data_IF_592179977506
#
_entry.id   IF_592179977506
#
_cell.length_a   1.000
_cell.length_b   1.000
_cell.length_c   1.000
_cell.angle_alpha   90.00
_cell.angle_beta   90.00
_cell.angle_gamma   90.00
#
_symmetry.space_group_name_H-M   'P 1'
#
loop_
_entity.id
_entity.type
_entity.pdbx_description
1 polymer ?
#
# COMPACT_ATOMS: atom_id res chain seq x y z
N UNK A 1 -13.27 -9.67 -4.34
CA UNK A 1 -12.24 -8.91 -5.89
C UNK A 1 -11.34 -8.48 -4.58
N UNK A 2 -9.72 -8.37 -5.89
CA UNK A 2 -8.48 -8.47 -4.55
C UNK A 2 -8.27 -6.87 -4.90
N UNK A 3 -8.08 -6.33 -3.77
CA UNK A 3 -7.61 -4.65 -3.54
C UNK A 3 -5.92 -4.65 -3.68
N UNK A 4 -5.62 -3.49 -4.58
CA UNK A 4 -4.20 -3.06 -3.58
C UNK A 4 -4.31 -2.17 -3.13
N UNK A 5 -3.15 -2.44 -1.70
CA UNK A 5 -3.03 -1.23 -1.02
C UNK A 5 -2.49 0.07 -1.18
N UNK A 6 -2.13 -0.03 -2.72
CA UNK A 6 -1.47 1.55 -2.99
C UNK A 6 -2.84 1.92 -4.31
N UNK A 7 -2.91 3.14 -4.12
CA UNK A 7 -3.66 4.16 -4.99
C UNK A 7 -3.85 5.51 -4.84
N UNK A 8 -4.61 6.16 -5.66
CA UNK A 8 -5.13 7.74 -5.90
C UNK A 8 -6.63 7.32 -6.41
N UNK A 9 -6.67 8.94 -5.59
CA UNK A 9 -8.20 9.34 -5.79
C UNK A 9 -8.26 10.89 -5.68
N UNK A 10 -9.16 11.28 -6.45
CA UNK A 10 -9.74 12.63 -6.89
C UNK A 10 -10.79 13.14 -7.19
N UNK A 11 -11.45 13.88 -6.40
CA UNK A 11 -12.90 14.51 -6.69
C UNK A 11 -12.64 16.02 -6.67
N UNK A 12 -13.66 16.29 -7.69
CA UNK A 12 -13.41 18.09 -7.28
C UNK A 12 -14.92 18.52 -7.77
N UNK A 13 -15.26 19.16 -6.81
CA UNK A 13 -16.88 19.66 -6.29
C UNK A 13 -16.97 21.48 -6.99
N UNK A 14 -17.05 21.46 -7.89
CA UNK A 14 -17.62 23.27 -8.58
C UNK A 14 -18.79 22.98 -7.78
N UNK A 15 -19.03 24.25 -7.26
CA UNK A 15 -20.07 25.11 -6.34
C UNK A 15 -20.61 26.37 -7.51
N UNK A 16 -21.55 26.52 -6.94
CA UNK A 16 -21.98 28.45 -7.77
C UNK A 16 -20.93 29.56 -7.38
N UNK A 17 -20.25 29.11 -5.98
CA UNK A 17 -19.91 30.25 -4.72
C UNK A 17 -18.32 29.68 -4.33
N UNK A 18 -17.93 28.40 -4.38
CA UNK A 18 -16.79 27.84 -4.28
C UNK A 18 -16.47 26.45 -4.97
N UNK A 19 -15.02 26.06 -4.84
CA UNK A 19 -14.49 24.89 -5.61
C UNK A 19 -14.24 24.40 -4.23
N UNK A 20 -14.12 23.01 -4.09
CA UNK A 20 -13.75 21.65 -3.21
C UNK A 20 -13.08 20.87 -4.33
N UNK A 21 -11.81 20.40 -3.60
CA UNK A 21 -10.91 19.09 -4.36
C UNK A 21 -10.78 18.69 -3.57
N UNK A 22 -10.51 17.77 -3.04
CA UNK A 22 -10.04 16.52 -2.39
C UNK A 22 -9.42 15.40 -3.09
N UNK A 23 -8.03 15.24 -2.57
CA UNK A 23 -7.21 14.49 -3.04
C UNK A 23 -6.47 13.01 -2.39
N UNK A 24 -6.31 11.80 -2.34
CA UNK A 24 -6.01 10.76 -1.45
C UNK A 24 -5.21 9.62 -2.05
N UNK A 25 -4.11 10.07 -1.38
CA UNK A 25 -3.16 8.93 -1.69
C UNK A 25 -3.13 8.07 -0.69
N UNK A 26 -2.98 6.72 -0.91
CA UNK A 26 -2.51 5.67 -0.38
C UNK A 26 -1.17 5.09 -0.80
N UNK A 27 -0.72 4.35 0.16
CA UNK A 27 0.62 3.47 0.52
C UNK A 27 0.50 2.30 1.67
N UNK A 28 1.16 1.54 1.20
CA UNK A 28 1.04 0.20 1.80
C UNK A 28 0.96 0.32 3.64
N UNK A 29 0.41 -0.15 4.01
CA UNK A 29 0.57 -0.08 5.61
C UNK A 29 0.07 -1.07 6.52
N UNK A 30 0.35 -1.33 7.29
CA UNK A 30 -0.15 -2.83 8.65
C UNK A 30 -1.45 -2.19 8.98
N UNK A 31 -1.68 -0.71 9.43
CA UNK A 31 -3.18 0.00 9.67
C UNK A 31 -3.69 0.56 9.00
N UNK A 32 -4.66 0.89 9.27
CA UNK A 32 -5.20 2.25 8.53
C UNK A 32 -4.59 3.47 9.35
N UNK A 33 -3.44 4.24 8.96
CA UNK A 33 -3.28 5.55 9.35
C UNK A 33 -3.34 6.65 8.12
N UNK A 34 -4.12 7.51 8.73
CA UNK A 34 -4.81 8.94 8.23
C UNK A 34 -4.06 10.26 8.31
N UNK A 35 -3.85 10.90 7.74
CA UNK A 35 -2.96 11.89 7.79
C UNK A 35 -3.91 12.83 6.73
N UNK A 36 -5.04 13.97 7.41
CA UNK A 36 -5.34 15.20 6.73
C UNK A 36 -4.98 16.33 6.52
N UNK A 37 -4.47 16.95 5.72
CA UNK A 37 -4.10 18.29 5.05
C UNK A 37 -5.43 19.18 4.52
N UNK A 38 -6.12 20.15 5.11
CA UNK A 38 -7.18 20.46 5.48
C UNK A 38 -7.06 22.65 5.60
N UNK A 39 -7.66 23.44 5.24
CA UNK A 39 -8.05 24.92 5.04
C UNK A 39 -8.44 24.60 6.99
N UNK A 40 -7.84 25.54 7.37
CA UNK A 40 -8.79 25.87 8.96
C UNK A 40 -9.88 25.67 9.10
N UNK A 41 -10.86 26.58 7.89
CA UNK A 41 -12.14 26.41 8.31
C UNK A 41 -13.13 25.35 8.39
N UNK A 42 -12.07 24.28 7.93
CA UNK A 42 -13.25 23.13 7.77
C UNK A 42 -12.56 22.33 9.28
N UNK A 43 -11.82 22.57 10.48
CA UNK A 43 -11.32 21.74 10.91
C UNK A 43 -12.40 21.57 12.35
N UNK A 44 -13.75 22.18 12.35
CA UNK A 44 -14.42 21.70 12.95
C UNK A 44 -15.41 20.31 12.37
N UNK A 45 -14.77 19.77 11.44
CA UNK A 45 -15.30 18.57 10.60
C UNK A 45 -14.61 17.73 10.52
N UNK A 46 -13.08 18.10 10.79
CA UNK A 46 -12.01 16.65 11.03
C UNK A 46 -12.43 15.04 11.50
N UNK A 47 -13.63 14.98 12.30
CA UNK A 47 -13.77 14.11 13.19
C UNK A 47 -14.94 13.47 12.53
N UNK A 48 -15.89 14.00 11.33
CA UNK A 48 -16.47 13.50 10.62
C UNK A 48 -16.12 13.11 9.27
N UNK A 49 -15.05 13.74 8.77
CA UNK A 49 -13.86 13.21 7.54
C UNK A 49 -13.49 11.75 7.61
N UNK A 50 -12.72 11.93 8.96
CA UNK A 50 -11.80 10.22 9.74
C UNK A 50 -12.51 9.39 9.52
N UNK A 51 -14.22 9.94 10.28
CA UNK A 51 -14.80 8.68 9.96
C UNK A 51 -15.75 8.08 8.82
N UNK A 52 -15.82 8.98 8.00
CA UNK A 52 -16.45 8.25 6.46
C UNK A 52 -15.04 7.88 5.52
N UNK A 53 -14.22 8.42 5.92
CA UNK A 53 -12.76 7.60 5.32
C UNK A 53 -12.55 5.93 5.95
N UNK A 54 -12.96 6.27 7.04
CA UNK A 54 -12.82 4.27 7.60
C UNK A 54 -13.89 3.37 7.35
N UNK A 55 -15.33 4.28 7.18
CA UNK A 55 -16.08 2.99 6.29
C UNK A 55 -15.73 2.77 5.28
N UNK A 56 -14.97 3.07 4.79
CA UNK A 56 -14.53 2.94 3.17
C UNK A 56 -12.69 2.16 2.88
N UNK A 57 -12.02 2.60 3.54
CA UNK A 57 -11.15 2.10 3.97
C UNK A 57 -10.31 1.58 5.14
N UNK A 58 -10.24 0.22 4.55
CA UNK A 58 -9.32 -0.46 6.67
C UNK A 58 -8.50 -0.58 6.39
N UNK A 59 -7.23 -0.75 5.78
CA UNK A 59 -6.10 -0.50 5.66
C UNK A 59 -5.17 0.23 4.70
N UNK A 60 -3.70 0.71 5.05
CA UNK A 60 -2.78 1.60 4.48
C UNK A 60 -2.82 2.82 5.12
N UNK A 61 -1.92 3.24 4.66
CA UNK A 61 -1.39 4.86 4.89
C UNK A 61 -1.75 5.72 4.03
N UNK A 62 -2.84 7.01 4.45
CA UNK A 62 -3.59 7.60 3.74
C UNK A 62 -3.76 8.90 3.92
N UNK A 63 -2.49 9.48 2.65
CA UNK A 63 -2.64 11.16 3.02
C UNK A 63 -4.20 12.09 1.85
N UNK A 64 -4.70 12.68 2.99
CA UNK A 64 -5.79 13.14 2.00
C UNK A 64 -5.13 14.25 2.13
N UNK A 65 -5.59 15.47 1.42
CA UNK A 65 -5.63 16.83 0.91
C UNK A 65 -6.60 17.17 0.54
N UNK A 66 -6.97 18.31 1.39
CA UNK A 66 -8.57 19.14 0.89
C UNK A 66 -8.07 20.84 0.66
N UNK A 67 -8.36 21.11 -0.53
CA UNK A 67 -8.43 22.04 -1.18
C UNK A 67 -9.69 23.49 -1.36
N UNK A 68 -9.74 24.17 -0.79
CA UNK A 68 -11.03 25.31 -0.96
C UNK A 68 -10.72 26.13 -1.30
N UNK A 69 -11.06 26.83 -2.74
CA UNK A 69 -11.11 27.79 -3.84
C UNK A 69 -12.54 28.75 -3.18
N UNK A 70 -12.49 29.66 -2.92
CA UNK A 70 -13.91 30.45 -2.95
C UNK A 70 -13.84 31.77 -4.11
N UNK A 71 -15.35 31.20 -4.78
CA UNK A 71 -15.05 31.79 -6.45
C UNK A 71 -15.83 33.09 -6.32
N UNK A 72 -16.61 33.56 -5.23
CA UNK A 72 -17.57 34.35 -4.86
C UNK A 72 -16.24 35.68 -4.42
N UNK A 73 -16.72 36.98 -5.11
CA UNK A 73 -15.68 37.77 -4.33
C UNK A 73 -15.76 37.69 -3.00
N UNK A 74 -14.61 37.96 -2.38
CA UNK A 74 -14.55 38.21 -1.49
C UNK A 74 -15.03 39.13 -0.63
N UNK A 75 -16.78 39.13 -0.54
CA UNK A 75 -17.38 39.92 0.51
C UNK A 75 -17.07 40.42 1.88
N UNK A 76 -15.58 40.49 1.90
CA UNK A 76 -15.62 40.99 3.39
C UNK A 76 -16.15 42.01 3.86
N UNK A 77 -17.22 41.80 4.93
CA UNK A 77 -18.04 42.81 5.39
C UNK A 77 -17.18 43.25 6.59
N UNK A 78 -17.26 44.91 6.54
CA UNK A 78 -16.84 45.53 7.61
C UNK A 78 -17.55 46.01 8.73
N UNK A 79 -17.37 45.45 9.82
CA UNK A 79 -17.69 45.34 11.03
C UNK A 79 -17.49 46.45 12.29
N UNK A 80 -17.94 46.89 12.20
CA UNK A 80 -18.26 47.89 13.60
C UNK A 80 -18.30 47.53 15.00
N UNK A 81 -17.37 47.36 15.89
CA UNK A 81 -16.88 47.01 17.26
C UNK A 81 -17.81 48.14 17.81
N UNK A 82 -19.37 48.45 18.26
CA UNK A 82 -19.60 49.94 19.20
C UNK A 82 -18.92 49.55 20.87
N UNK A 83 -18.72 48.55 21.24
CA UNK A 83 -18.41 48.47 22.92
C UNK A 83 -16.72 48.89 22.85
N UNK A 84 -16.08 48.35 21.97
CA UNK A 84 -14.64 48.79 21.88
C UNK A 84 -14.51 49.82 21.81
N UNK A 85 -15.24 50.79 20.84
CA UNK A 85 -14.92 52.14 20.31
C UNK A 85 -15.70 52.73 21.76
N UNK A 86 -16.66 52.36 22.21
CA UNK A 86 -16.93 53.16 23.71
C UNK A 86 -15.98 52.90 24.86
N UNK A 87 -15.69 51.59 24.98
CA UNK A 87 -14.10 51.46 26.03
C UNK A 87 -13.16 52.52 25.61
N UNK A 88 -12.56 52.35 24.52
CA UNK A 88 -11.93 53.37 24.08
C UNK A 88 -11.83 54.80 24.59
N UNK A 89 -12.81 55.25 24.22
CA UNK A 89 -13.63 56.68 24.82
C UNK A 89 -13.80 57.24 26.00
N UNK A 90 -13.90 56.03 26.89
CA UNK A 90 -14.29 55.92 28.54
C UNK A 90 -12.62 55.88 28.92
N UNK A 91 -11.56 55.24 28.27
CA UNK A 91 -10.63 54.73 28.97
C UNK A 91 -9.67 56.64 28.45
N UNK A 92 -9.89 56.83 27.21
CA UNK A 92 -8.99 58.20 26.96
C UNK A 92 -9.40 59.14 27.76
N UNK A 93 -10.93 59.37 28.07
CA UNK A 93 -11.27 60.26 29.13
C UNK A 93 -10.87 60.04 30.55
N UNK A 94 -10.77 59.06 30.93
CA UNK A 94 -10.28 58.64 32.40
C UNK A 94 -8.53 58.77 32.10
N UNK A 95 -7.84 58.78 31.19
CA UNK A 95 -6.75 59.18 30.98
C UNK A 95 -6.14 60.52 31.06
N UNK A 96 -7.41 61.41 30.58
CA UNK A 96 -7.34 62.66 30.63
C UNK A 96 -7.51 63.02 31.35
N UNK A 97 -8.65 62.64 32.02
CA UNK A 97 -8.35 63.55 33.96
C UNK A 97 -7.58 63.22 34.76
N UNK A 98 -6.78 61.65 34.84
CA UNK A 98 -5.67 61.18 35.51
C UNK A 98 -4.51 62.46 35.26
N UNK A 99 -3.86 62.31 33.75
CA UNK A 99 -2.77 62.85 33.52
C UNK A 99 -3.05 64.51 32.45
N UNK A 100 -3.94 65.09 33.46
CA UNK A 100 -4.28 66.40 33.11
C UNK A 100 -4.38 66.86 31.61
N UNK A 101 -4.38 65.87 30.65
CA UNK A 101 -4.51 66.62 29.85
C UNK A 101 -5.69 66.53 28.62
N UNK A 102 -5.19 67.42 27.46
CA UNK A 102 -6.56 67.83 26.92
C UNK A 102 -6.62 66.48 25.83
N UNK A 103 -8.03 66.04 25.76
CA UNK A 103 -8.86 65.04 25.45
C UNK A 103 -9.07 65.42 23.82
N UNK A 104 -8.52 65.30 23.19
CA UNK A 104 -8.42 66.08 21.50
C UNK A 104 -8.90 64.74 20.14
N UNK A 105 -9.25 63.89 21.07
CA UNK A 105 -9.80 62.39 20.28
C UNK A 105 -10.70 62.77 19.25
N UNK A 106 -10.72 62.47 17.38
CA UNK A 106 -11.20 62.93 16.80
C UNK A 106 -12.22 61.55 16.13
N UNK A 107 -13.28 61.83 15.64
CA UNK A 107 -13.65 60.45 14.98
C UNK A 107 -12.67 59.57 13.98
N UNK A 108 -11.60 60.28 13.29
CA UNK A 108 -10.79 59.50 12.51
C UNK A 108 -9.39 58.68 13.40
N UNK A 109 -9.32 59.56 14.66
CA UNK A 109 -8.68 58.60 15.54
C UNK A 109 -9.16 57.01 16.17
N UNK A 110 -10.36 57.44 16.77
CA UNK A 110 -11.15 56.15 16.79
C UNK A 110 -11.51 55.24 16.15
N UNK A 111 -11.66 55.56 14.89
CA UNK A 111 -11.70 54.80 13.71
C UNK A 111 -10.60 53.90 13.22
N UNK A 112 -9.00 54.34 13.61
CA UNK A 112 -7.87 53.68 13.12
C UNK A 112 -7.56 52.94 14.45
N UNK A 113 -8.08 53.08 15.75
CA UNK A 113 -7.70 51.94 16.80
C UNK A 113 -8.35 50.45 16.75
N UNK A 114 -7.30 49.99 16.74
CA UNK A 114 -7.35 48.52 17.09
C UNK A 114 -8.86 47.68 17.09
N UNK A 115 -9.21 46.84 16.49
CA UNK A 115 -10.35 46.00 16.70
C UNK A 115 -11.63 47.01 16.56
N UNK A 116 -11.87 48.39 16.27
CA UNK A 116 -13.14 49.40 16.83
C UNK A 116 -13.30 48.66 15.09
N UNK A 117 -12.85 48.72 13.85
CA UNK A 117 -13.24 48.06 12.35
C UNK A 117 -12.59 46.83 12.58
N UNK A 118 -13.23 45.88 12.15
CA UNK A 118 -12.62 44.84 11.47
C UNK A 118 -13.18 44.28 9.93
N UNK A 119 -12.41 43.64 9.73
CA UNK A 119 -13.13 43.29 8.04
C UNK A 119 -13.27 41.52 8.43
N UNK A 120 -14.80 41.26 8.44
CA UNK A 120 -15.50 39.83 8.88
C UNK A 120 -15.22 39.07 7.59
N UNK A 121 -14.59 37.81 6.78
CA UNK A 121 -15.46 36.89 6.37
C UNK A 121 -17.04 36.81 6.46
N UNK A 122 -17.91 36.86 5.64
CA UNK A 122 -18.96 36.28 5.64
C UNK A 122 -19.02 35.07 5.95
N UNK A 123 -19.51 34.16 7.22
CA UNK A 123 -19.40 33.18 7.61
C UNK A 123 -20.34 32.15 6.95
N UNK A 124 -19.58 31.42 5.93
CA UNK A 124 -20.53 30.34 4.83
C UNK A 124 -21.41 29.34 5.72
N UNK A 125 -22.59 29.39 5.23
CA UNK A 125 -23.60 28.04 6.49
C UNK A 125 -22.92 26.90 6.77
N UNK A 126 -22.37 26.50 7.73
CA UNK A 126 -21.80 25.44 8.23
C UNK A 126 -22.19 24.06 7.63
N UNK A 127 -23.92 23.62 7.60
CA UNK A 127 -25.23 22.82 6.72
C UNK A 127 -24.31 22.73 5.75
N UNK A 128 -24.56 23.66 4.62
CA UNK A 128 -24.10 23.47 3.21
C UNK A 128 -23.01 23.34 3.14
N UNK A 129 -21.34 23.71 3.82
CA UNK A 129 -20.19 23.65 3.48
C UNK A 129 -19.80 21.81 3.69
N UNK A 130 -20.39 21.13 5.02
CA UNK A 130 -20.48 20.51 5.34
C UNK A 130 -21.14 19.06 4.21
N UNK A 131 -22.14 19.13 4.03
CA UNK A 131 -22.73 18.77 2.72
C UNK A 131 -22.07 18.70 1.56
N UNK A 132 -21.26 19.40 1.11
CA UNK A 132 -20.22 19.67 0.24
C UNK A 132 -19.08 19.22 0.43
N UNK A 133 -18.72 18.64 1.52
CA UNK A 133 -17.47 18.54 1.60
C UNK A 133 -17.44 16.98 2.19
N UNK A 134 -18.36 16.64 2.75
CA UNK A 134 -18.98 15.19 2.81
C UNK A 134 -19.15 14.36 0.86
N UNK A 135 -19.88 15.30 0.20
CA UNK A 135 -19.75 14.60 -1.31
C UNK A 135 -18.39 14.71 -1.81
N UNK A 136 -17.49 15.36 -1.42
CA UNK A 136 -16.47 15.81 -2.54
C UNK A 136 -15.42 14.71 -2.13
N UNK A 137 -15.50 14.30 -0.37
CA UNK A 137 -14.65 13.14 0.53
C UNK A 137 -14.94 11.63 -0.06
N UNK A 138 -16.43 11.41 0.00
CA UNK A 138 -17.14 10.16 -0.51
C UNK A 138 -16.57 10.06 -2.10
N UNK A 139 -16.98 11.35 -2.88
CA UNK A 139 -16.40 11.40 -4.23
C UNK A 139 -15.12 10.61 -4.30
N UNK A 140 -14.05 11.28 -3.62
CA UNK A 140 -12.47 10.82 -3.42
C UNK A 140 -12.44 9.76 -3.17
N UNK A 141 -12.99 8.77 -2.27
CA UNK A 141 -13.09 7.92 -1.39
C UNK A 141 -13.45 6.58 -2.76
N UNK A 142 -14.39 7.03 -3.16
CA UNK A 142 -14.77 5.92 -4.11
C UNK A 142 -13.81 6.08 -5.17
N UNK A 143 -13.40 7.09 -5.66
CA UNK A 143 -12.36 7.22 -6.73
C UNK A 143 -11.26 6.15 -6.49
N UNK A 144 -10.23 6.18 -5.41
CA UNK A 144 -9.81 5.78 -4.29
C UNK A 144 -10.05 3.83 -4.43
N UNK A 145 -11.38 3.62 -4.07
CA UNK A 145 -11.38 2.24 -4.03
C UNK A 145 -11.48 1.78 -5.62
N UNK A 146 -11.94 2.27 -6.48
CA UNK A 146 -11.89 1.76 -8.08
C UNK A 146 -9.99 1.88 -8.44
N UNK A 147 -9.64 2.74 -8.07
CA UNK A 147 -8.19 2.65 -8.44
C UNK A 147 -7.66 1.83 -7.95
N UNK A 148 -7.71 1.15 -6.41
CA UNK A 148 -7.51 -0.22 -5.70
C UNK A 148 -7.70 -1.08 -6.19
N UNK A 149 -8.96 -1.40 -7.00
CA UNK A 149 -9.28 -2.58 -7.91
C UNK A 149 -8.95 -2.72 -8.75
N UNK A 150 -9.05 -1.61 -9.79
CA UNK A 150 -7.97 -1.88 -10.86
C UNK A 150 -6.89 -2.63 -10.80
N UNK A 151 -6.12 -1.82 -10.07
CA UNK A 151 -4.63 -2.03 -10.00
C UNK A 151 -4.82 -3.78 -9.27
N UNK A 152 -5.48 -3.88 -8.02
CA UNK A 152 -5.61 -5.25 -7.41
C UNK A 152 -5.84 -6.24 -8.55
N UNK A 153 -6.61 -6.23 -9.71
CA UNK A 153 -7.25 -7.25 -10.93
C UNK A 153 -5.85 -7.56 -11.78
N UNK A 154 -5.22 -6.10 -11.92
CA UNK A 154 -3.62 -6.19 -12.56
C UNK A 154 -2.61 -7.09 -11.88
N UNK A 155 -2.46 -7.08 -10.58
CA UNK A 155 -1.48 -7.35 -9.91
C UNK A 155 -1.92 -9.16 -9.72
N UNK A 156 -3.19 -9.37 -9.70
CA UNK A 156 -3.96 -10.66 -9.59
C UNK A 156 -3.48 -11.54 -10.87
N UNK A 157 -3.38 -10.72 -12.13
CA UNK A 157 -2.94 -11.53 -13.23
C UNK A 157 -1.47 -11.79 -13.60
N UNK A 158 -1.13 -10.54 -12.67
CA UNK A 158 0.52 -10.87 -13.21
C UNK A 158 1.12 -11.64 -12.15
N UNK A 159 0.75 -11.83 -10.81
CA UNK A 159 0.61 -13.26 -10.31
C UNK A 159 0.49 -14.50 -10.59
N UNK A 160 -1.12 -14.76 -11.08
CA UNK A 160 -1.09 -16.01 -11.78
C UNK A 160 -0.18 -16.36 -13.29
N UNK A 161 0.48 -15.24 -14.03
CA UNK A 161 1.34 -16.12 -14.70
C UNK A 161 2.80 -16.16 -14.58
N UNK A 162 2.79 -15.32 -12.98
CA UNK A 162 4.53 -16.12 -12.39
C UNK A 162 4.46 -17.30 -11.53
N UNK A 163 2.95 -17.94 -11.23
CA UNK A 163 2.60 -19.17 -10.40
C UNK A 163 2.75 -20.20 -12.05
N UNK A 164 2.20 -19.36 -13.05
CA UNK A 164 2.01 -20.56 -14.05
C UNK A 164 3.45 -21.06 -14.86
N UNK A 165 4.27 -20.01 -14.39
CA UNK A 165 5.97 -20.04 -15.10
C UNK A 165 6.64 -20.97 -13.72
N UNK A 166 6.17 -20.68 -12.29
CA UNK A 166 7.04 -21.45 -11.76
C UNK A 166 6.12 -23.18 -11.47
N UNK A 167 5.27 -23.33 -12.11
CA UNK A 167 4.71 -24.91 -12.36
C UNK A 167 5.57 -25.35 -13.39
N UNK A 168 5.76 -24.49 -14.64
CA UNK A 168 7.27 -24.75 -15.79
C UNK A 168 8.34 -25.03 -14.98
N UNK A 169 8.94 -24.46 -14.23
CA UNK A 169 10.11 -24.87 -13.56
C UNK A 169 10.04 -25.86 -12.24
N UNK A 170 9.23 -25.91 -12.04
CA UNK A 170 8.64 -27.40 -11.28
C UNK A 170 8.86 -28.71 -11.99
N UNK A 171 7.91 -28.51 -13.24
CA UNK A 171 8.18 -29.92 -13.96
C UNK A 171 9.61 -29.81 -15.20
N UNK A 172 10.21 -28.40 -15.22
CA UNK A 172 12.07 -28.78 -15.74
C UNK A 172 12.99 -29.67 -14.84
N UNK A 173 12.45 -29.49 -12.95
CA UNK A 173 13.17 -30.21 -12.29
C UNK A 173 12.52 -31.79 -11.74
N UNK A 174 11.15 -32.01 -12.12
CA UNK A 174 10.59 -32.98 -11.90
C UNK A 174 11.13 -33.71 -13.10
N UNK A 175 11.12 -33.38 -14.61
CA UNK A 175 11.68 -34.21 -15.32
C UNK A 175 13.51 -34.38 -15.75
N UNK A 176 14.28 -33.32 -14.99
CA UNK A 176 15.82 -33.56 -14.95
C UNK A 176 16.23 -34.89 -13.86
N UNK A 177 15.82 -34.69 -12.74
CA UNK A 177 15.80 -35.33 -11.34
C UNK A 177 15.99 -37.05 -11.83
N UNK A 178 15.25 -37.54 -12.65
CA UNK A 178 15.84 -39.16 -12.63
C UNK A 178 16.69 -39.54 -13.85
N UNK A 179 17.26 -38.10 -14.45
CA UNK A 179 18.28 -38.52 -16.12
C UNK A 179 19.31 -38.12 -14.95
N UNK A 180 19.61 -36.95 -14.16
CA UNK A 180 20.90 -36.90 -13.36
C UNK A 180 21.13 -38.61 -12.12
N UNK A 181 20.31 -38.94 -11.91
CA UNK A 181 20.79 -40.25 -11.59
C UNK A 181 21.33 -41.53 -12.34
N UNK A 182 20.77 -41.53 -13.66
CA UNK A 182 21.65 -42.00 -14.71
C UNK A 182 22.11 -41.91 -15.39
N UNK A 183 22.70 -40.64 -15.50
CA UNK A 183 23.93 -39.66 -15.87
C UNK A 183 25.01 -40.46 -14.76
N UNK A 184 24.68 -40.00 -13.08
CA UNK A 184 25.32 -40.54 -12.01
C UNK A 184 26.06 -41.98 -12.23
N UNK A 185 25.17 -43.00 -12.92
CA UNK A 185 25.27 -44.27 -12.87
C UNK A 185 25.98 -44.87 -14.06
N UNK A 186 26.30 -44.26 -14.98
CA UNK A 186 26.89 -44.20 -16.20
C UNK A 186 28.52 -44.02 -16.03
N UNK A 187 28.68 -42.73 -15.15
CA UNK A 187 30.24 -42.17 -15.03
C UNK A 187 30.31 -42.64 -13.60
N UNK A 188 29.56 -43.41 -12.71
CA UNK A 188 30.15 -44.04 -11.59
C UNK A 188 30.89 -45.28 -12.49
N UNK A 189 29.89 -45.98 -13.10
CA UNK A 189 30.38 -47.32 -13.59
C UNK A 189 31.78 -47.01 -14.77
N UNK A 190 32.14 -46.45 -15.59
CA UNK A 190 33.02 -45.72 -16.14
C UNK A 190 34.39 -45.38 -15.35
N UNK A 191 34.33 -44.73 -14.57
CA UNK A 191 35.45 -44.57 -13.48
C UNK A 191 35.93 -45.72 -12.75
N UNK A 192 34.52 -46.63 -12.26
CA UNK A 192 34.98 -47.43 -11.56
C UNK A 192 36.22 -48.55 -12.55
N UNK A 193 35.61 -48.85 -13.69
CA UNK A 193 36.24 -49.49 -14.78
C UNK A 193 37.44 -48.96 -15.19
N UNK A 194 37.63 -48.14 -15.25
CA UNK A 194 38.97 -47.14 -15.19
C UNK A 194 40.15 -47.68 -14.04
N UNK A 195 39.48 -47.62 -12.94
CA UNK A 195 40.72 -47.47 -12.18
C UNK A 195 40.21 -49.57 -11.53
N UNK A 196 39.78 -50.52 -11.97
CA UNK A 196 39.75 -51.72 -11.79
C UNK A 196 40.73 -52.78 -12.96
N UNK A 197 41.05 -52.10 -14.12
CA UNK A 197 42.10 -52.73 -15.20
C UNK A 197 41.46 -54.12 -15.73
N UNK A 198 40.64 -54.89 -15.30
CA UNK A 198 40.03 -56.22 -15.69
C UNK A 198 39.55 -56.82 -14.26
N UNK A 199 40.03 -56.36 -13.24
CA UNK A 199 38.60 -56.96 -12.44
C UNK A 199 37.31 -56.62 -12.33
N UNK A 200 36.28 -58.11 -11.96
CA UNK A 200 35.39 -58.00 -12.39
C UNK A 200 34.53 -56.51 -11.23
N UNK A 201 33.73 -56.31 -11.74
CA UNK A 201 32.92 -55.17 -11.41
C UNK A 201 31.63 -55.68 -10.55
N UNK A 202 31.48 -55.14 -9.37
CA UNK A 202 30.92 -56.18 -8.62
C UNK A 202 29.72 -54.86 -8.48
N UNK A 203 28.26 -55.34 -9.48
CA UNK A 203 27.21 -54.46 -9.58
C UNK A 203 26.17 -53.82 -8.36
N UNK A 204 26.82 -54.91 -7.14
CA UNK A 204 25.56 -54.73 -6.46
C UNK A 204 26.12 -53.39 -5.30
N UNK A 205 27.49 -53.10 -5.56
CA UNK A 205 28.40 -51.90 -4.71
C UNK A 205 28.23 -51.14 -5.40
N UNK A 206 28.01 -50.70 -7.00
CA UNK A 206 27.17 -50.17 -7.65
C UNK A 206 25.58 -49.70 -7.42
N UNK A 207 25.27 -50.94 -7.75
CA UNK A 207 23.40 -50.07 -7.42
C UNK A 207 23.51 -49.65 -6.04
N UNK A 208 24.17 -49.96 -4.34
CA UNK A 208 24.10 -49.69 -3.74
C UNK A 208 24.37 -47.66 -3.40
N UNK A 209 25.24 -47.59 -4.36
CA UNK A 209 26.04 -46.28 -4.26
C UNK A 209 25.07 -45.52 -5.20
N UNK A 210 24.89 -45.49 -6.08
CA UNK A 210 23.71 -45.32 -6.61
C UNK A 210 22.10 -44.99 -6.56
N UNK A 211 21.83 -46.37 -5.46
CA UNK A 211 20.46 -46.08 -4.58
C UNK A 211 20.88 -44.51 -3.31
N UNK A 212 22.25 -44.50 -2.65
CA UNK A 212 22.34 -43.83 -1.31
C UNK A 212 22.25 -42.46 -2.33
N UNK A 213 22.95 -42.48 -3.72
CA UNK A 213 22.91 -40.91 -4.12
C UNK A 213 21.57 -40.63 -4.65
N UNK A 214 21.02 -41.38 -5.10
CA UNK A 214 19.41 -40.95 -5.39
C UNK A 214 18.59 -40.38 -4.47
N UNK A 215 18.94 -41.51 -3.30
CA UNK A 215 17.94 -40.50 -2.27
C UNK A 215 18.44 -39.30 -1.07
N UNK A 216 19.86 -39.14 -1.40
CA UNK A 216 20.61 -37.46 -1.73
C UNK A 216 19.92 -36.51 -2.31
N UNK A 217 19.50 -36.89 -3.35
CA UNK A 217 18.88 -35.56 -4.45
C UNK A 217 17.66 -35.79 -4.48
N UNK A 218 16.86 -36.55 -4.01
CA UNK A 218 15.40 -37.17 -4.29
C UNK A 218 15.20 -35.35 -3.62
N UNK A 219 14.19 -34.63 -4.22
CA UNK A 219 13.28 -33.49 -4.57
C UNK A 219 11.76 -33.94 -4.68
N UNK A 220 11.46 -35.01 -4.84
CA UNK A 220 10.08 -35.63 -5.11
C UNK A 220 9.57 -34.70 -3.90
N UNK A 221 9.07 -34.75 -3.04
CA UNK A 221 8.42 -34.33 -1.79
C UNK A 221 8.11 -32.98 -1.77
N UNK A 222 9.61 -32.13 -1.88
CA UNK A 222 9.59 -30.66 -2.11
C UNK A 222 8.55 -30.15 -3.71
N UNK A 223 9.08 -31.04 -4.72
CA UNK A 223 8.33 -30.64 -5.82
C UNK A 223 6.86 -30.45 -5.49
N UNK A 224 6.53 -31.85 -4.80
CA UNK A 224 4.79 -32.27 -4.35
C UNK A 224 4.48 -31.27 -3.78
N UNK A 225 5.01 -30.72 -2.74
CA UNK A 225 4.84 -29.53 -1.95
C UNK A 225 4.55 -28.02 -2.41
N UNK A 226 5.79 -27.87 -3.58
CA UNK A 226 5.48 -26.54 -4.34
C UNK A 226 4.51 -26.99 -5.00
N UNK A 227 3.63 -27.57 -6.16
CA UNK A 227 2.85 -28.13 -5.93
C UNK A 227 1.62 -27.52 -5.74
N UNK A 228 1.71 -28.06 -4.45
CA UNK A 228 0.24 -27.49 -3.69
C UNK A 228 0.35 -26.26 -3.30
N UNK A 229 1.37 -25.54 -2.68
CA UNK A 229 1.25 -24.35 -2.51
C UNK A 229 0.88 -23.03 -3.54
N UNK A 230 1.42 -23.61 -4.87
CA UNK A 230 1.13 -22.92 -6.13
C UNK A 230 -0.25 -22.72 -6.25
N UNK A 231 -1.04 -24.38 -6.23
CA UNK A 231 -2.12 -24.59 -6.23
C UNK A 231 -3.17 -23.65 -5.55
N UNK A 232 -2.42 -23.73 -4.14
CA UNK A 232 -3.45 -22.98 -2.90
C UNK A 232 -3.47 -21.23 -3.52
N UNK A 233 -2.01 -20.86 -3.81
CA UNK A 233 -2.71 -18.89 -3.97
C UNK A 233 -2.53 -19.18 -5.47
N UNK A 234 -3.01 -20.09 -5.96
CA UNK A 234 -4.19 -19.56 -7.03
C UNK A 234 -5.68 -19.82 -6.79
N UNK A 235 -5.63 -20.44 -6.04
CA UNK A 235 -7.34 -20.41 -5.72
C UNK A 235 -7.54 -19.91 -4.92
N UNK A 236 -6.70 -18.91 -3.94
CA UNK A 236 -6.51 -17.88 -2.93
C UNK A 236 -6.50 -16.61 -4.15
N UNK A 237 -6.21 -16.28 -4.57
CA UNK A 237 -6.28 -15.11 -5.95
C UNK A 237 -7.70 -15.26 -6.50
N UNK A 238 -7.80 -16.51 -7.00
CA UNK A 238 -9.42 -16.49 -7.31
C UNK A 238 -10.52 -16.40 -6.64
N UNK A 239 -10.53 -16.52 -5.39
CA UNK A 239 -11.40 -16.61 -4.10
C UNK A 239 -11.84 -15.29 -3.98
N UNK A 240 -10.77 -14.28 -3.69
CA UNK A 240 -10.61 -12.80 -3.43
C UNK A 240 -10.76 -12.42 -2.12
N UNK A 241 -11.04 -11.40 -1.67
CA UNK A 241 -11.33 -10.70 -0.51
C UNK A 241 -10.13 -10.52 0.27
N UNK A 242 -9.91 -10.84 1.57
CA UNK A 242 -8.68 -10.19 2.40
C UNK A 242 -7.46 -11.34 2.61
N UNK A 243 -6.42 -11.32 1.67
CA UNK A 243 -6.20 -12.77 1.44
C UNK A 243 -4.28 -12.40 1.71
N UNK A 244 -4.40 -10.91 1.67
CA UNK A 244 -2.83 -11.15 1.46
C UNK A 244 -1.80 -11.69 3.01
N UNK A 245 -1.84 -11.49 3.79
CA UNK A 245 -1.46 -12.48 4.89
C UNK A 245 -1.15 -14.33 4.43
N UNK A 246 -2.60 -14.64 4.06
CA UNK A 246 -2.40 -15.81 3.34
C UNK A 246 -1.34 -16.37 2.13
N UNK A 247 -1.22 -15.38 1.59
CA UNK A 247 -0.06 -15.12 0.38
C UNK A 247 1.00 -15.11 0.86
N UNK A 248 1.24 -14.44 1.71
CA UNK A 248 2.61 -13.96 2.12
C UNK A 248 2.69 -15.70 3.12
N UNK A 249 2.29 -15.85 3.74
CA UNK A 249 2.83 -17.09 4.82
C UNK A 249 2.75 -18.46 2.99
N UNK A 250 2.09 -18.41 2.18
CA UNK A 250 2.47 -19.02 0.98
C UNK A 250 3.36 -19.36 0.61
N UNK A 251 3.70 -18.00 0.24
CA UNK A 251 5.07 -17.20 -0.54
C UNK A 251 6.24 -18.12 0.62
N UNK A 252 6.40 -17.77 1.97
CA UNK A 252 7.30 -18.42 2.71
C UNK A 252 7.38 -19.97 2.55
N UNK A 253 6.23 -20.49 2.54
CA UNK A 253 6.34 -22.06 2.58
C UNK A 253 7.14 -22.62 1.03
N UNK A 254 7.05 -22.11 0.08
CA UNK A 254 7.69 -21.86 -1.19
C UNK A 254 8.79 -21.78 -1.15
N UNK A 255 9.53 -20.96 -0.42
CA UNK A 255 10.56 -20.40 -0.71
C UNK A 255 11.31 -21.37 0.28
N UNK A 256 10.62 -21.87 1.18
CA UNK A 256 11.54 -23.18 1.94
C UNK A 256 11.40 -24.28 1.03
N UNK A 257 10.86 -24.81 0.26
CA UNK A 257 10.72 -25.65 -0.39
C UNK A 257 11.89 -25.64 -1.26
N UNK A 258 11.79 -24.49 -2.23
CA UNK A 258 12.76 -23.95 -3.43
C UNK A 258 14.25 -24.31 -2.59
N UNK A 259 14.41 -23.38 -1.25
CA UNK A 259 15.75 -23.48 -0.55
C UNK A 259 16.18 -24.97 -0.64
N UNK A 260 15.35 -26.04 0.17
CA UNK A 260 15.27 -27.39 0.26
C UNK A 260 15.87 -28.35 -0.76
N UNK A 261 15.30 -27.68 -2.44
CA UNK A 261 15.67 -28.17 -3.48
C UNK A 261 16.79 -27.65 -3.86
N UNK A 262 17.63 -26.41 -3.49
CA UNK A 262 18.60 -26.13 -4.19
C UNK A 262 19.76 -26.82 -3.15
N UNK A 263 19.74 -27.26 -1.79
CA UNK A 263 20.41 -28.12 -1.11
C UNK A 263 20.81 -29.02 -1.44
N UNK A 264 19.73 -29.67 -2.34
CA UNK A 264 20.06 -31.11 -2.37
C UNK A 264 20.48 -31.28 -3.93
N UNK A 265 20.16 -30.38 -4.83
CA UNK A 265 20.84 -30.73 -5.87
C UNK A 265 22.44 -30.17 -6.62
N UNK A 266 23.19 -30.87 -6.95
CA UNK A 266 24.11 -31.13 -7.09
C UNK A 266 24.88 -30.85 -9.35
N UNK A 267 23.70 -30.68 -9.50
CA UNK A 267 23.79 -30.42 -11.08
C UNK A 267 23.70 -28.70 -11.31
N UNK A 268 24.75 -28.46 -12.26
CA UNK A 268 24.82 -27.08 -12.31
C UNK A 268 23.82 -26.33 -13.10
N UNK A 269 22.77 -27.43 -14.37
CA UNK A 269 21.63 -26.62 -14.89
C UNK A 269 20.47 -26.46 -13.79
N UNK A 270 20.03 -27.59 -12.84
CA UNK A 270 19.18 -27.66 -12.36
C UNK A 270 19.49 -26.54 -10.96
N UNK A 271 20.99 -26.59 -10.37
CA UNK A 271 20.61 -25.44 -9.87
C UNK A 271 20.92 -23.73 -10.27
N UNK A 272 20.71 -23.69 -11.61
CA UNK A 272 19.97 -22.28 -12.49
C UNK A 272 18.72 -22.38 -12.26
N UNK A 273 17.79 -23.40 -12.48
CA UNK A 273 16.49 -23.56 -12.44
C UNK A 273 16.06 -23.19 -10.94
N UNK A 274 16.56 -24.20 -10.00
CA UNK A 274 16.18 -23.51 -8.36
C UNK A 274 16.53 -22.40 -8.20
N UNK A 275 17.55 -21.77 -8.28
CA UNK A 275 17.79 -20.29 -8.53
C UNK A 275 16.76 -19.01 -9.07
N UNK A 276 16.49 -19.94 -10.19
CA UNK A 276 15.13 -18.80 -11.27
C UNK A 276 13.96 -19.02 -10.48
N UNK A 277 13.67 -20.21 -9.72
CA UNK A 277 12.20 -20.74 -8.65
C UNK A 277 12.41 -19.94 -7.50
N UNK A 278 13.67 -19.58 -6.97
CA UNK A 278 13.49 -17.98 -5.72
C UNK A 278 13.48 -17.31 -6.16
N UNK A 279 13.90 -17.11 -7.19
CA UNK A 279 13.94 -15.65 -7.44
C UNK A 279 12.41 -15.29 -7.83
N UNK A 280 11.75 -16.19 -9.00
CA UNK A 280 10.49 -16.21 -8.84
C UNK A 280 9.52 -15.43 -7.68
N UNK A 281 9.61 -16.82 -6.76
CA UNK A 281 9.28 -16.29 -5.47
C UNK A 281 9.35 -14.78 -4.75
N UNK A 282 10.44 -14.48 -4.96
CA UNK A 282 10.61 -13.30 -4.20
C UNK A 282 9.59 -12.36 -4.79
N UNK A 283 9.91 -12.12 -6.22
CA UNK A 283 9.08 -10.94 -6.87
C UNK A 283 7.32 -11.31 -6.55
N UNK A 284 7.29 -12.55 -6.59
CA UNK A 284 5.45 -13.37 -5.75
C UNK A 284 5.69 -12.66 -4.88
N UNK A 285 6.44 -12.59 -3.77
CA UNK A 285 6.47 -12.43 -2.22
C UNK A 285 6.52 -10.41 -2.32
N UNK A 286 6.76 -9.72 -3.40
CA UNK A 286 6.65 -8.55 -2.75
C UNK A 286 5.68 -7.60 -3.38
N UNK A 287 4.94 -8.65 -4.58
CA UNK A 287 3.52 -8.53 -5.03
C UNK A 287 2.27 -8.43 -3.81
N UNK A 288 2.43 -9.60 -3.34
CA UNK A 288 1.77 -10.25 -2.27
C UNK A 288 1.77 -9.14 -1.40
N UNK A 289 2.83 -8.18 -0.84
CA UNK A 289 2.35 -7.47 -0.02
C UNK A 289 1.97 -6.16 -0.06
N UNK A 290 1.37 -6.02 -1.81
CA UNK A 290 0.59 -4.78 -1.63
C UNK A 290 -1.00 -5.37 -1.91
N UNK A 291 -1.36 -6.71 -1.85
CA UNK A 291 -2.82 -7.17 -1.44
C UNK A 291 -2.86 -6.99 -0.34
N UNK A 292 -4.47 -6.60 -0.76
CA UNK A 292 -5.30 -6.46 0.58
C UNK A 292 -6.28 -7.39 0.80
#
# INVERSE_FOLDING_TARGET
MIRSMTGFGRFELAGESHKIIVEMKSVNHRYLDLSIKMPKIFNCFETAIRSLVKEQLQRGKVDMYISYENEADDETVLCYHEEIAKAYMEHMAQMADTFQLQNNLRLTDLARMPEVFTMEQKDADAEELWSDIERAVRGACLAMVQARETEGEQLKKDLLAKLDHMDELVDAVTERAPVMVQEYRVRLTEKVREFLEASVIDENRIAAEVTLYADKICVDEEMVRLRTHIGHMKEALCGGGSIGRKLDFLAQEMNREANTTLSKINDVALADVAIDMKTEIEKIREQVQNIE
#
